data_IF_472110912743
#
_entry.id   IF_472110912743
#
_cell.length_a   1.000
_cell.length_b   1.000
_cell.length_c   1.000
_cell.angle_alpha   90.00
_cell.angle_beta   90.00
_cell.angle_gamma   90.00
#
_symmetry.space_group_name_H-M   'P 1'
#
loop_
_entity.id
_entity.type
_entity.pdbx_description
1 polymer ?
#
# COMPACT_ATOMS: atom_id res chain seq x y z
N UNK A 1 -1.60 -23.26 14.41
CA UNK A 1 -1.90 -21.50 13.48
C UNK A 1 -0.59 -20.63 14.07
N UNK A 2 0.18 -20.05 13.21
CA UNK A 2 0.88 -19.41 13.57
C UNK A 2 -0.02 -17.46 12.62
N UNK A 3 -0.41 -16.80 13.65
CA UNK A 3 -0.49 -15.27 12.74
C UNK A 3 0.33 -14.32 13.27
N UNK A 4 1.16 -13.79 11.56
CA UNK A 4 2.01 -12.78 11.73
C UNK A 4 0.44 -11.23 11.64
N UNK A 5 0.82 -10.67 12.51
CA UNK A 5 -0.40 -9.48 12.82
C UNK A 5 0.42 -7.84 12.51
N UNK A 6 1.45 -8.42 12.64
CA UNK A 6 2.30 -7.00 11.89
C UNK A 6 3.07 -7.15 10.78
N UNK A 7 2.32 -7.33 9.60
CA UNK A 7 2.89 -7.69 8.07
C UNK A 7 2.86 -6.29 7.59
N UNK A 8 4.01 -6.22 7.04
CA UNK A 8 4.09 -4.82 5.87
C UNK A 8 4.56 -5.51 4.38
N UNK A 9 4.16 -4.19 3.26
CA UNK A 9 4.41 -4.61 1.73
C UNK A 9 6.42 -3.98 1.85
N UNK A 10 7.21 -4.70 2.64
CA UNK A 10 8.18 -4.31 2.35
C UNK A 10 9.56 -4.32 0.92
N UNK A 11 9.01 -5.09 0.04
CA UNK A 11 9.42 -5.36 -1.28
C UNK A 11 8.40 -5.17 -2.09
N UNK A 12 7.78 -4.28 -2.13
CA UNK A 12 6.74 -3.84 -3.41
C UNK A 12 7.76 -3.26 -4.95
N UNK A 13 7.22 -3.69 -5.78
CA UNK A 13 7.89 -3.16 -7.14
C UNK A 13 8.47 -1.74 -7.02
N UNK A 14 9.33 -1.37 -7.50
CA UNK A 14 10.38 -0.81 -7.72
C UNK A 14 9.08 0.75 -8.33
N UNK A 15 8.51 0.55 -9.16
CA UNK A 15 7.31 1.68 -9.45
C UNK A 15 6.57 2.22 -8.98
N UNK A 16 6.40 1.39 -8.07
CA UNK A 16 5.20 2.17 -6.38
C UNK A 16 6.61 3.30 -5.77
N UNK A 17 7.53 3.31 -5.06
CA UNK A 17 8.60 3.59 -5.23
C UNK A 17 8.41 5.42 -6.21
N UNK A 18 8.83 4.79 -7.36
CA UNK A 18 9.18 5.85 -8.30
C UNK A 18 7.93 6.77 -8.56
N UNK A 19 6.70 5.81 -8.61
CA UNK A 19 5.58 6.99 -8.54
C UNK A 19 5.31 7.79 -7.74
N UNK A 20 5.74 7.57 -6.13
CA UNK A 20 5.63 8.30 -4.67
C UNK A 20 6.05 9.16 -4.84
N UNK A 21 7.47 8.93 -5.62
CA UNK A 21 8.84 10.40 -5.60
C UNK A 21 8.53 11.20 -6.13
N UNK A 22 7.81 10.81 -7.27
CA UNK A 22 7.13 11.84 -8.37
C UNK A 22 6.11 12.91 -7.81
N UNK A 23 5.20 11.88 -6.78
CA UNK A 23 4.20 12.59 -6.27
C UNK A 23 4.62 13.73 -5.23
N UNK A 24 5.48 13.15 -4.52
CA UNK A 24 6.62 13.68 -3.54
C UNK A 24 7.00 15.34 -4.14
N UNK A 25 7.72 15.12 -5.01
CA UNK A 25 8.54 16.17 -6.02
C UNK A 25 7.22 16.91 -6.78
N UNK A 26 6.20 17.23 -6.53
CA UNK A 26 5.21 17.65 -7.64
C UNK A 26 4.61 18.48 -6.54
N UNK A 27 4.36 18.07 -5.12
CA UNK A 27 3.92 18.74 -3.96
C UNK A 27 4.33 20.68 -4.38
N UNK A 28 3.08 21.55 -4.43
CA UNK A 28 3.34 22.88 -4.98
C UNK A 28 3.17 22.96 -6.43
N UNK A 29 3.19 21.69 -7.54
CA UNK A 29 2.97 22.12 -8.36
C UNK A 29 1.90 21.03 -9.08
N UNK A 30 0.55 21.72 -9.14
CA UNK A 30 -0.84 20.68 -9.89
C UNK A 30 0.04 19.79 -10.76
N UNK A 31 0.31 20.70 -11.84
CA UNK A 31 0.77 20.18 -13.03
C UNK A 31 1.70 19.38 -13.22
N UNK A 32 2.99 18.90 -12.62
CA UNK A 32 3.39 17.93 -12.53
C UNK A 32 3.01 16.67 -11.51
N UNK A 33 1.79 16.70 -10.91
CA UNK A 33 0.94 15.54 -10.24
C UNK A 33 0.93 14.51 -10.66
N UNK A 34 1.31 13.10 -10.63
CA UNK A 34 1.20 12.13 -11.55
C UNK A 34 -0.62 11.01 -11.17
N UNK A 35 -0.82 10.89 -11.82
CA UNK A 35 -1.99 10.21 -11.31
C UNK A 35 -1.84 8.74 -11.28
N UNK A 36 -2.92 8.11 -10.06
CA UNK A 36 -2.87 6.74 -10.14
C UNK A 36 -2.99 5.96 -10.95
N UNK A 37 -3.97 6.33 -12.22
CA UNK A 37 -3.82 5.20 -13.47
C UNK A 37 -2.43 5.35 -14.12
N UNK A 38 -1.26 6.25 -13.50
CA UNK A 38 -0.13 6.22 -14.39
C UNK A 38 0.46 5.33 -13.87
N UNK A 39 0.21 4.65 -12.36
CA UNK A 39 1.03 3.15 -11.75
C UNK A 39 0.88 2.14 -12.46
N UNK A 40 1.33 1.18 -13.37
CA UNK A 40 1.09 0.39 -13.82
C UNK A 40 2.19 -1.11 -13.18
N UNK A 41 1.28 -1.75 -12.42
CA UNK A 41 2.56 -2.78 -11.71
C UNK A 41 1.27 -4.09 -12.31
N UNK A 42 2.20 -5.33 -12.95
CA UNK A 42 1.53 -6.30 -13.51
C UNK A 42 1.23 -7.36 -12.39
N UNK A 43 0.61 -7.85 -12.35
CA UNK A 43 -0.04 -9.55 -11.04
C UNK A 43 1.42 -10.23 -11.44
N UNK A 44 1.82 -10.62 -12.29
CA UNK A 44 3.23 -11.46 -12.21
C UNK A 44 4.71 -10.70 -11.72
N UNK A 45 4.35 -9.36 -11.54
CA UNK A 45 5.81 -8.77 -10.73
C UNK A 45 5.15 -8.89 -9.41
N UNK A 46 3.91 -8.58 -9.02
CA UNK A 46 3.30 -8.54 -7.85
C UNK A 46 3.96 -10.33 -6.96
N UNK A 47 3.54 -11.18 -7.52
CA UNK A 47 3.62 -12.79 -7.38
C UNK A 47 5.15 -12.53 -7.40
N UNK A 48 6.18 -12.37 -8.12
CA UNK A 48 7.61 -12.28 -7.72
C UNK A 48 8.36 -11.60 -7.07
N UNK A 49 7.33 -10.30 -6.56
CA UNK A 49 7.54 -9.84 -5.27
C UNK A 49 7.40 -10.14 -4.12
N UNK A 50 6.06 -10.94 -3.47
CA UNK A 50 5.79 -11.86 -2.67
C UNK A 50 6.30 -13.40 -2.35
N UNK A 51 6.44 -13.68 -3.60
CA UNK A 51 6.94 -15.29 -3.30
C UNK A 51 8.28 -15.31 -2.78
N UNK A 52 9.51 -14.42 -3.38
CA UNK A 52 10.92 -14.06 -3.26
C UNK A 52 10.97 -13.52 -1.80
N UNK A 53 9.91 -12.88 -0.69
CA UNK A 53 10.29 -12.38 0.20
C UNK A 53 9.57 -12.62 1.28
N UNK A 54 8.02 -12.17 1.08
CA UNK A 54 7.13 -12.38 2.28
C UNK A 54 6.52 -13.86 2.31
N UNK A 55 6.21 -14.62 1.42
CA UNK A 55 6.00 -16.25 1.36
C UNK A 55 7.62 -17.26 1.61
N UNK A 56 8.01 -16.74 0.79
CA UNK A 56 9.75 -17.33 1.47
C UNK A 56 9.43 -16.97 2.80
N UNK A 57 9.58 -16.21 3.46
CA UNK A 57 9.80 -15.70 5.05
C UNK A 57 8.61 -16.38 6.04
N UNK A 58 7.60 -16.54 5.44
CA UNK A 58 6.63 -17.31 5.97
C UNK A 58 7.01 -18.59 6.14
N UNK A 59 7.21 -18.83 5.13
CA UNK A 59 7.16 -20.60 4.88
C UNK A 59 8.72 -20.95 5.98
N UNK A 60 9.58 -20.18 5.92
CA UNK A 60 11.08 -20.45 6.76
C UNK A 60 10.31 -20.72 8.06
N UNK A 61 9.49 -19.94 9.07
CA UNK A 61 9.04 -19.05 10.19
C UNK A 61 7.94 -20.36 10.62
N UNK A 62 7.25 -21.15 9.63
CA UNK A 62 5.94 -21.40 9.81
C UNK A 62 5.23 -20.86 9.88
N UNK A 63 4.59 -19.76 9.60
CA UNK A 63 3.70 -18.44 9.32
C UNK A 63 2.91 -18.99 8.67
N UNK A 64 1.28 -18.99 9.37
CA UNK A 64 0.11 -19.71 8.12
C UNK A 64 -0.53 -18.63 7.58
N UNK A 65 -0.68 -17.53 8.21
CA UNK A 65 -1.36 -15.99 7.79
C UNK A 65 -0.56 -15.20 8.24
N UNK A 66 -0.79 -13.72 7.24
CA UNK A 66 0.14 -12.42 7.81
C UNK A 66 -1.23 -11.46 7.58
N UNK A 67 -1.48 -10.58 8.63
CA UNK A 67 -2.09 -9.25 8.20
C UNK A 67 -1.14 -8.73 7.45
N UNK A 68 -1.10 -8.19 6.03
CA UNK A 68 -0.84 -7.94 5.58
C UNK A 68 -1.28 -6.01 5.15
N UNK A 69 -0.03 -5.30 5.53
CA UNK A 69 -0.27 -3.79 5.32
C UNK A 69 0.58 -2.97 4.35
N UNK A 70 0.60 -1.95 4.52
CA UNK A 70 1.31 -0.80 3.03
C UNK A 70 2.51 -0.50 3.56
N UNK A 71 3.66 -0.41 3.25
CA UNK A 71 4.76 -0.43 3.89
C UNK A 71 4.93 0.80 4.48
N UNK A 72 5.13 0.80 6.28
CA UNK A 72 5.09 1.48 6.97
C UNK A 72 5.54 2.97 6.69
N UNK A 73 7.10 2.86 6.19
CA UNK A 73 8.02 3.94 5.72
C UNK A 73 7.27 4.98 4.72
N UNK A 74 6.38 4.70 3.87
CA UNK A 74 5.62 5.24 2.95
C UNK A 74 4.18 6.22 3.63
N UNK A 75 3.95 5.88 4.58
CA UNK A 75 2.79 6.24 5.12
C UNK A 75 2.63 7.93 5.14
N UNK A 76 3.35 8.46 6.08
CA UNK A 76 3.61 9.89 6.14
C UNK A 76 3.13 10.59 5.46
N UNK A 77 1.50 10.80 6.23
CA UNK A 77 0.20 11.46 6.37
C UNK A 77 0.46 13.08 6.36
N UNK A 78 1.44 13.54 7.06
CA UNK A 78 2.11 15.07 6.67
C UNK A 78 2.45 15.38 5.93
N UNK A 79 2.89 14.79 4.32
CA UNK A 79 3.56 14.99 3.49
C UNK A 79 2.56 15.46 2.70
N UNK A 80 2.57 16.84 1.57
CA UNK A 80 1.15 16.88 0.83
C UNK A 80 -0.35 17.36 1.89
N UNK A 81 -1.34 17.68 1.11
CA UNK A 81 -2.73 17.77 1.90
C UNK A 81 -3.10 16.35 1.44
N UNK A 82 -4.78 16.87 1.97
CA UNK A 82 -5.78 15.55 2.05
C UNK A 82 -5.47 14.55 0.82
N UNK A 83 -4.96 15.55 -0.73
CA UNK A 83 -5.46 15.07 -1.52
C UNK A 83 -4.11 13.84 -2.09
N UNK A 84 -3.24 14.28 -1.91
CA UNK A 84 -1.88 13.63 -1.81
C UNK A 84 -1.71 12.43 -1.43
N UNK A 85 -2.17 12.44 0.45
CA UNK A 85 -2.59 11.44 1.03
C UNK A 85 -3.85 10.06 1.02
N UNK A 86 -4.85 10.82 0.26
CA UNK A 86 -5.99 9.99 -0.52
C UNK A 86 -5.52 9.25 -1.16
N UNK A 87 -4.53 10.11 -2.65
CA UNK A 87 -4.48 9.04 -3.62
C UNK A 87 -3.31 8.27 -3.27
N UNK A 88 -2.55 8.29 -2.50
CA UNK A 88 -1.20 7.38 -1.69
C UNK A 88 -2.01 6.46 -1.63
N UNK A 89 -2.92 6.79 -0.17
CA UNK A 89 -3.85 5.68 0.88
C UNK A 89 -4.75 4.51 -0.44
N UNK A 90 -5.36 4.67 -1.36
CA UNK A 90 -5.47 4.16 -2.45
C UNK A 90 -4.66 3.52 -3.14
N UNK A 91 -3.82 3.76 -3.87
CA UNK A 91 -2.62 3.05 -4.73
C UNK A 91 -2.44 1.94 -3.74
N UNK A 92 -2.01 2.25 -2.44
CA UNK A 92 -1.42 0.95 -1.04
C UNK A 92 -2.69 -0.31 -0.84
N UNK A 93 -3.64 0.93 -0.39
CA UNK A 93 -4.62 -0.36 -0.45
C UNK A 93 -5.12 -1.37 -1.39
N UNK A 94 -4.93 -0.77 -2.41
CA UNK A 94 -5.15 -1.42 -4.17
C UNK A 94 -4.27 -2.52 -4.75
N UNK A 95 -2.99 -2.24 -4.37
CA UNK A 95 -1.95 -2.84 -4.13
C UNK A 95 -2.04 -4.40 -2.50
N UNK A 96 -2.30 -3.74 -1.73
CA UNK A 96 -2.71 -4.94 -0.54
C UNK A 96 -3.38 -6.08 -0.72
N UNK A 97 -5.05 -5.06 -1.69
CA UNK A 97 -6.08 -6.22 -1.69
C UNK A 97 -5.34 -7.32 -2.77
N UNK A 98 -4.63 -6.68 -3.79
CA UNK A 98 -4.52 -7.66 -4.98
C UNK A 98 -3.58 -9.09 -4.08
N UNK A 99 -2.68 -8.15 -3.66
CA UNK A 99 -1.92 -9.35 -2.90
C UNK A 99 -2.71 -10.46 -2.09
N UNK A 100 -3.48 -10.11 -1.23
CA UNK A 100 -4.67 -10.85 -0.25
C UNK A 100 -5.35 -11.37 -1.71
N UNK A 101 -5.92 -11.40 -2.92
CA UNK A 101 -6.59 -11.64 -3.44
C UNK A 101 -6.00 -12.80 -4.21
N UNK A 102 -4.37 -12.95 -4.65
CA UNK A 102 -3.66 -13.59 -5.26
C UNK A 102 -2.98 -14.76 -4.21
N UNK A 103 -3.26 -14.20 -2.74
CA UNK A 103 -2.52 -15.31 -1.96
C UNK A 103 -3.51 -15.38 -0.97
N UNK A 104 -5.09 -15.87 -1.31
CA UNK A 104 -5.99 -15.62 0.17
C UNK A 104 -6.07 -17.02 1.65
N UNK A 105 -5.11 -17.78 0.92
CA UNK A 105 -4.90 -18.42 2.12
C UNK A 105 -3.60 -17.67 3.23
N UNK A 106 -2.84 -17.06 2.86
CA UNK A 106 -1.61 -16.65 3.18
C UNK A 106 -1.67 -14.83 3.72
N UNK A 107 -2.69 -14.10 2.92
CA UNK A 107 -2.79 -12.88 3.39
C UNK A 107 -4.19 -11.93 3.60
N UNK A 108 -4.63 -11.05 4.47
CA UNK A 108 -5.38 -10.77 4.51
C UNK A 108 -4.84 -9.02 4.84
N UNK A 109 -5.33 -8.74 3.87
CA UNK A 109 -5.30 -6.68 3.61
C UNK A 109 -5.56 -5.92 4.99
N UNK A 110 -4.75 -5.16 5.28
CA UNK A 110 -4.62 -3.83 6.19
C UNK A 110 -4.91 -2.56 5.09
N UNK A 111 -6.24 -1.99 5.63
CA UNK A 111 -5.80 -0.55 4.67
C UNK A 111 -5.30 0.21 5.51
N UNK A 112 -4.71 1.34 4.28
CA UNK A 112 -4.23 2.23 5.29
C UNK A 112 -5.36 3.77 5.21
N UNK A 113 -5.63 4.29 6.42
CA UNK A 113 -7.10 5.15 5.74
C UNK A 113 -6.34 6.55 5.75
N UNK A 114 -6.81 7.28 4.49
CA UNK A 114 -5.86 8.81 4.36
C UNK A 114 -6.57 9.70 5.39
N UNK A 115 -5.56 10.23 5.65
CA UNK A 115 -5.09 11.19 6.97
C UNK A 115 -4.38 12.65 6.32
N UNK A 116 -4.58 13.80 6.78
CA UNK A 116 -3.95 14.87 6.88
C UNK A 116 -3.61 15.90 8.26
N UNK A 117 -2.88 16.59 8.94
CA UNK A 117 -3.14 17.38 9.59
C UNK A 117 -4.13 18.58 9.12
N UNK A 118 -5.06 18.94 10.26
CA UNK A 118 -6.05 19.28 10.87
C UNK A 118 -7.44 19.18 9.63
N UNK A 119 -7.78 18.01 9.08
CA UNK A 119 -8.59 17.30 8.42
C UNK A 119 -9.30 16.91 9.23
N UNK A 120 -10.67 17.11 9.20
CA UNK A 120 -11.66 16.08 10.01
C UNK A 120 -11.30 14.63 9.89
N UNK A 121 -11.03 13.15 10.39
CA UNK A 121 -10.62 12.04 10.14
C UNK A 121 -11.90 11.49 9.64
N UNK A 122 -13.46 11.75 9.58
CA UNK A 122 -14.28 11.21 8.86
C UNK A 122 -14.04 11.31 7.86
N UNK A 123 -13.15 12.29 6.97
CA UNK A 123 -12.34 12.54 5.55
C UNK A 123 -12.19 11.01 5.10
N UNK A 124 -11.96 10.02 5.87
CA UNK A 124 -11.61 9.04 5.77
C UNK A 124 -12.53 7.96 5.08
N UNK A 125 -13.66 8.05 5.69
CA UNK A 125 -15.04 7.04 5.35
C UNK A 125 -14.65 6.54 4.11
N UNK A 126 -14.26 7.41 3.12
CA UNK A 126 -15.18 6.82 2.01
C UNK A 126 -14.14 6.40 1.29
N UNK A 127 -12.72 5.90 1.87
CA UNK A 127 -11.98 4.88 1.81
C UNK A 127 -12.04 4.12 2.57
N UNK A 128 -12.43 3.68 3.58
CA UNK A 128 -12.70 2.45 4.21
C UNK A 128 -14.21 1.76 3.60
N UNK A 129 -14.78 2.61 3.24
CA UNK A 129 -15.99 2.06 2.34
C UNK A 129 -15.68 1.40 0.87
N UNK A 130 -14.81 1.58 0.58
CA UNK A 130 -14.14 1.16 -0.64
C UNK A 130 -13.32 0.04 -0.28
N UNK A 131 -12.72 -0.09 0.67
CA UNK A 131 -11.71 -1.37 1.03
C UNK A 131 -12.55 -2.62 1.45
#
# INVERSE_FOLDING_TARGET
MIIDIHGHYTTAPAALEAWRKRQVAAIGDPSGMPRAAELVIGDDELRESIEKNQLAKMRERGIDLTVFSPRASFMAHHIGDFEVSATWAGICNELCHRVATLYPDHFIGAAMLPQSPGVDPATCIPELERC
#
